data_IF_650563578444
#
_entry.id   IF_650563578444
#
_cell.length_a   1.000
_cell.length_b   1.000
_cell.length_c   1.000
_cell.angle_alpha   90.00
_cell.angle_beta   90.00
_cell.angle_gamma   90.00
#
_symmetry.space_group_name_H-M   'P 1'
#
loop_
_entity.id
_entity.type
_entity.pdbx_description
1 polymer ?
#
# COMPACT_ATOMS: atom_id res chain seq x y z
N UNK A 1 -32.34 17.64 -34.24
CA UNK A 1 -31.43 18.52 -33.70
C UNK A 1 -30.62 17.18 -32.69
N UNK A 2 -29.72 16.73 -33.19
CA UNK A 2 -28.93 15.85 -32.49
C UNK A 2 -27.58 16.68 -31.99
N UNK A 3 -27.24 16.63 -30.73
CA UNK A 3 -26.32 17.17 -29.62
C UNK A 3 -25.17 16.19 -30.37
N UNK A 4 -24.22 16.85 -30.85
CA UNK A 4 -22.92 16.60 -30.65
C UNK A 4 -22.02 16.22 -29.55
N UNK A 5 -22.61 17.05 -28.39
CA UNK A 5 -21.50 16.74 -27.04
C UNK A 5 -21.80 15.56 -26.29
N UNK A 6 -23.13 14.97 -27.00
CA UNK A 6 -22.94 13.13 -26.52
C UNK A 6 -22.60 12.05 -26.86
N UNK A 7 -22.16 12.39 -27.87
CA UNK A 7 -21.49 11.61 -28.75
C UNK A 7 -20.06 11.85 -28.44
N UNK A 8 -19.56 12.78 -28.19
CA UNK A 8 -18.19 13.05 -27.69
C UNK A 8 -17.86 12.63 -26.55
N UNK A 9 -18.96 13.34 -25.57
CA UNK A 9 -18.84 12.07 -24.24
C UNK A 9 -18.57 10.43 -24.40
N UNK A 10 -19.50 10.24 -24.69
CA UNK A 10 -19.26 8.97 -25.11
C UNK A 10 -18.02 8.23 -25.11
N UNK A 11 -17.39 8.66 -26.50
CA UNK A 11 -16.18 8.13 -27.37
C UNK A 11 -14.88 8.47 -26.21
N UNK A 12 -15.06 9.49 -25.83
CA UNK A 12 -14.33 10.06 -24.30
C UNK A 12 -14.15 9.15 -23.53
N UNK A 13 -15.35 8.85 -22.84
CA UNK A 13 -15.82 7.92 -21.75
C UNK A 13 -15.21 6.29 -22.37
N UNK A 14 -15.13 5.80 -23.58
CA UNK A 14 -15.17 4.42 -24.13
C UNK A 14 -13.43 4.43 -24.06
N UNK A 15 -12.99 5.67 -24.53
CA UNK A 15 -11.30 5.60 -24.24
C UNK A 15 -10.63 5.79 -23.63
N UNK A 16 -11.11 6.18 -22.60
CA UNK A 16 -10.51 6.08 -20.88
C UNK A 16 -10.81 5.18 -20.29
N UNK A 17 -11.70 4.30 -20.75
CA UNK A 17 -12.13 2.92 -20.14
C UNK A 17 -11.04 1.85 -20.97
N UNK A 18 -10.90 2.48 -22.26
CA UNK A 18 -10.00 1.36 -22.99
C UNK A 18 -8.42 1.67 -22.61
N UNK A 19 -8.10 2.54 -22.28
CA UNK A 19 -7.04 2.96 -22.16
C UNK A 19 -6.80 2.32 -20.00
N UNK A 20 -7.79 2.57 -19.08
CA UNK A 20 -7.56 2.26 -18.02
C UNK A 20 -7.88 0.82 -18.20
N UNK A 21 -8.39 -0.04 -18.57
CA UNK A 21 -8.68 -1.65 -19.07
C UNK A 21 -7.04 -1.57 -19.58
N UNK A 22 -6.09 -1.32 -20.56
CA UNK A 22 -5.26 -1.24 -21.38
C UNK A 22 -3.96 -0.95 -19.65
N UNK A 23 -4.29 0.14 -19.25
CA UNK A 23 -3.27 0.23 -17.96
C UNK A 23 -3.66 -1.18 -16.97
N UNK A 24 -4.71 -1.54 -16.65
CA UNK A 24 -5.15 -3.05 -16.09
C UNK A 24 -4.86 -3.81 -16.48
N UNK A 25 -5.04 -4.51 -17.98
CA UNK A 25 -4.75 -5.52 -18.72
C UNK A 25 -3.71 -5.84 -19.52
N UNK A 26 -2.61 -5.13 -19.39
CA UNK A 26 -1.25 -4.88 -19.44
C UNK A 26 -0.52 -5.61 -18.31
N UNK A 27 -1.28 -5.30 -17.42
CA UNK A 27 -1.78 -5.89 -15.78
C UNK A 27 -1.86 -7.75 -15.97
N UNK A 28 -2.26 -8.10 -17.01
CA UNK A 28 -2.20 -9.69 -17.34
C UNK A 28 -1.31 -10.11 -17.24
N UNK A 29 -1.08 -11.15 -16.01
CA UNK A 29 -0.17 -12.18 -15.54
C UNK A 29 -0.09 -12.77 -16.80
N UNK A 30 1.48 -12.92 -17.15
CA UNK A 30 1.60 -13.90 -17.72
C UNK A 30 1.47 -15.11 -16.47
N UNK A 31 0.71 -15.88 -17.02
CA UNK A 31 0.19 -17.21 -16.15
C UNK A 31 1.83 -17.96 -16.32
N UNK A 32 2.79 -17.84 -15.30
CA UNK A 32 3.70 -18.34 -15.04
C UNK A 32 3.64 -20.11 -14.55
N UNK A 33 3.49 -20.80 -15.62
CA UNK A 33 3.24 -22.33 -14.88
C UNK A 33 3.57 -22.55 -13.91
N UNK A 34 2.41 -23.25 -13.06
CA UNK A 34 2.41 -23.88 -12.04
C UNK A 34 3.81 -23.86 -10.31
N UNK A 35 4.61 -23.14 -10.18
CA UNK A 35 5.31 -22.86 -9.34
C UNK A 35 4.76 -22.25 -8.19
N UNK A 36 4.77 -22.54 -7.09
CA UNK A 36 4.70 -21.82 -5.82
C UNK A 36 5.17 -20.68 -6.04
N UNK A 37 4.79 -19.17 -5.52
CA UNK A 37 5.04 -18.34 -5.82
C UNK A 37 6.08 -17.78 -4.19
N UNK A 38 7.07 -17.36 -4.64
CA UNK A 38 7.82 -16.96 -3.00
C UNK A 38 6.91 -16.33 -1.86
N UNK A 39 6.92 -16.74 -0.44
CA UNK A 39 6.01 -15.76 0.22
C UNK A 39 6.57 -14.27 0.17
N UNK A 40 4.40 -13.59 0.39
CA UNK A 40 4.73 -11.90 0.71
C UNK A 40 3.91 -11.90 2.11
N UNK A 41 5.24 -11.43 2.75
CA UNK A 41 4.66 -10.91 4.19
C UNK A 41 4.60 -9.76 4.10
N UNK A 42 3.47 -9.17 4.95
CA UNK A 42 3.29 -7.74 4.62
C UNK A 42 2.84 -7.42 6.39
N UNK A 43 3.45 -6.35 6.68
CA UNK A 43 3.59 -5.59 8.38
C UNK A 43 2.79 -4.31 8.62
N UNK A 44 1.89 -4.72 8.94
CA UNK A 44 0.91 -3.64 9.36
C UNK A 44 0.38 -2.86 10.31
N UNK A 45 -0.22 -1.57 10.60
CA UNK A 45 0.00 -1.10 11.91
C UNK A 45 -0.44 0.31 11.85
N UNK A 46 -0.33 1.01 12.90
CA UNK A 46 -0.84 2.54 12.75
C UNK A 46 0.30 3.49 13.09
N UNK A 47 0.22 4.49 12.35
CA UNK A 47 1.84 5.69 13.19
C UNK A 47 2.07 5.07 14.23
N UNK A 48 2.96 5.33 14.83
CA UNK A 48 3.66 5.38 15.97
C UNK A 48 3.54 3.62 16.49
N UNK A 49 3.52 2.53 15.92
CA UNK A 49 3.45 1.13 15.71
C UNK A 49 4.79 0.47 15.66
N UNK A 50 6.01 1.48 15.32
CA UNK A 50 6.97 0.97 15.00
C UNK A 50 7.45 0.45 13.51
N UNK A 51 6.22 0.49 12.43
CA UNK A 51 6.65 -0.54 11.12
C UNK A 51 7.80 -0.30 10.78
N UNK A 52 8.13 0.98 10.33
CA UNK A 52 9.19 1.10 9.20
C UNK A 52 10.68 0.66 10.03
N UNK A 53 10.82 0.83 11.15
CA UNK A 53 11.86 0.24 12.02
C UNK A 53 11.79 -1.19 12.22
N UNK A 54 10.97 -1.99 12.29
CA UNK A 54 10.45 -3.32 12.52
C UNK A 54 10.57 -4.20 10.92
N UNK A 55 10.09 -3.58 10.42
CA UNK A 55 10.41 -3.81 8.73
C UNK A 55 11.88 -3.95 8.12
N UNK A 56 13.15 -2.88 8.96
CA UNK A 56 14.34 -2.82 8.42
C UNK A 56 15.21 -3.93 8.73
N UNK A 57 14.64 -4.47 10.20
CA UNK A 57 15.11 -5.54 10.85
C UNK A 57 14.72 -6.66 10.16
N UNK A 58 13.11 -6.92 10.19
CA UNK A 58 13.07 -8.37 9.55
C UNK A 58 13.15 -8.48 8.23
N UNK A 59 13.45 -7.57 7.32
CA UNK A 59 14.26 -7.76 5.92
C UNK A 59 15.30 -8.58 5.90
N UNK A 60 16.41 -8.41 6.98
CA UNK A 60 17.54 -8.69 7.09
C UNK A 60 17.08 -10.88 7.39
N UNK A 61 16.27 -10.88 8.21
CA UNK A 61 16.26 -11.88 8.69
C UNK A 61 15.27 -12.64 7.58
N UNK A 62 14.24 -12.59 6.90
CA UNK A 62 14.01 -13.05 5.60
C UNK A 62 14.92 -13.37 4.94
N UNK A 63 15.80 -12.20 4.76
CA UNK A 63 16.78 -13.16 3.56
C UNK A 63 17.81 -14.20 4.27
N UNK A 64 17.87 -14.81 5.54
CA UNK A 64 18.39 -16.05 6.15
C UNK A 64 17.60 -17.31 5.38
N UNK A 65 16.47 -16.83 4.13
CA UNK A 65 15.69 -18.04 4.13
C UNK A 65 15.70 -18.20 2.75
N UNK A 66 16.25 -17.02 2.01
CA UNK A 66 16.81 -16.72 0.65
C UNK A 66 16.89 -15.58 -0.27
N UNK A 67 16.45 -15.14 -1.54
CA UNK A 67 16.65 -13.72 -1.94
C UNK A 67 15.46 -13.51 -1.70
N UNK A 68 15.47 -12.29 -1.12
CA UNK A 68 14.68 -11.10 -0.62
C UNK A 68 14.18 -10.01 -0.82
N UNK A 69 13.65 -8.49 -0.84
CA UNK A 69 13.14 -7.46 -1.34
C UNK A 69 11.96 -6.98 0.00
N UNK A 70 12.32 -5.30 0.32
CA UNK A 70 11.70 -4.91 0.98
C UNK A 70 11.19 -3.95 0.06
N UNK A 71 9.53 -3.57 0.15
CA UNK A 71 9.04 -3.08 -0.90
C UNK A 71 7.55 -2.11 0.09
N UNK A 72 7.89 -0.60 0.29
CA UNK A 72 6.94 0.47 0.91
C UNK A 72 5.59 0.40 -0.17
N UNK A 73 4.24 0.00 0.46
CA UNK A 73 3.21 0.18 -0.32
C UNK A 73 2.60 1.10 0.31
N UNK A 74 2.58 2.53 1.26
CA UNK A 74 1.99 3.20 2.39
C UNK A 74 2.01 4.52 0.95
N UNK A 75 1.56 5.82 1.34
CA UNK A 75 0.70 7.03 0.21
C UNK A 75 2.39 7.78 -0.41
N UNK A 76 3.07 7.85 0.64
CA UNK A 76 3.97 8.29 0.79
C UNK A 76 3.88 10.15 -0.05
N UNK A 77 3.37 10.68 0.65
CA UNK A 77 2.65 12.16 0.38
C UNK A 77 3.78 13.11 0.17
N UNK A 78 4.79 12.97 1.12
CA UNK A 78 6.07 13.87 0.97
C UNK A 78 6.83 13.70 -0.24
N UNK A 79 6.70 13.10 -0.75
CA UNK A 79 7.85 12.61 -1.96
C UNK A 79 6.92 12.65 -3.63
N UNK A 80 5.76 13.05 -3.12
CA UNK A 80 4.88 13.74 -4.36
C UNK A 80 5.55 15.24 -4.59
N UNK A 81 5.06 15.57 -3.56
CA UNK A 81 5.08 17.26 -3.34
C UNK A 81 6.31 17.45 -3.68
N UNK A 82 7.71 16.63 -3.41
CA UNK A 82 8.82 16.99 -4.05
C UNK A 82 9.06 16.70 -5.80
N UNK A 83 8.43 15.25 -6.07
CA UNK A 83 8.64 15.26 -7.06
C UNK A 83 7.97 15.78 -8.36
N UNK A 84 6.95 16.39 -7.52
CA UNK A 84 6.44 17.27 -8.58
C UNK A 84 6.65 18.39 -8.79
N UNK A 85 7.48 19.03 -7.80
CA UNK A 85 8.13 20.67 -7.64
C UNK A 85 9.16 20.52 -8.67
N UNK A 86 9.80 19.31 -9.25
CA UNK A 86 10.91 19.39 -10.10
C UNK A 86 10.88 19.02 -11.50
N UNK A 87 9.66 19.35 -11.44
CA UNK A 87 8.66 19.63 -13.04
C UNK A 87 9.20 20.67 -13.87
N UNK A 88 9.58 20.80 -14.36
CA UNK A 88 10.50 21.64 -15.42
C UNK A 88 9.62 23.05 -16.09
N UNK A 89 8.29 22.57 -16.55
CA UNK A 89 7.05 23.78 -16.66
C UNK A 89 5.83 24.10 -15.66
N UNK A 90 5.79 23.03 -14.55
CA UNK A 90 4.66 23.11 -13.93
C UNK A 90 4.94 23.11 -12.57
N UNK A 91 6.40 22.88 -12.12
CA UNK A 91 6.86 22.50 -10.92
C UNK A 91 6.31 23.31 -9.73
N UNK A 92 6.63 24.64 -9.44
CA UNK A 92 6.31 25.43 -8.16
C UNK A 92 4.68 25.90 -7.32
N UNK A 93 4.11 26.22 -9.19
CA UNK A 93 2.74 26.63 -8.27
C UNK A 93 2.10 25.47 -8.21
N UNK A 94 2.10 24.21 -9.23
CA UNK A 94 1.17 22.67 -9.06
C UNK A 94 2.03 21.97 -7.91
N UNK A 95 3.26 22.24 -7.50
CA UNK A 95 3.69 21.51 -6.41
C UNK A 95 3.18 22.12 -5.09
N UNK A 96 2.93 23.32 -4.77
CA UNK A 96 2.04 24.26 -3.97
C UNK A 96 0.93 24.02 -3.63
N UNK A 97 0.39 23.91 -4.96
CA UNK A 97 -1.08 23.56 -4.66
C UNK A 97 -1.39 22.06 -4.38
N UNK A 98 -0.80 21.03 -4.67
CA UNK A 98 -0.64 19.75 -3.87
C UNK A 98 -0.56 19.24 -2.73
N UNK A 99 0.67 20.30 -2.00
CA UNK A 99 1.04 20.36 -0.65
C UNK A 99 -0.42 21.13 -0.35
N UNK A 100 -0.93 21.90 -0.38
CA UNK A 100 -2.22 22.94 0.07
C UNK A 100 -3.09 22.07 -0.06
N UNK A 101 -3.32 21.34 -0.95
CA UNK A 101 -4.40 20.50 -1.36
C UNK A 101 -4.65 18.99 -0.40
N UNK A 102 -3.39 18.10 -0.11
CA UNK A 102 -3.11 17.33 0.20
C UNK A 102 -3.34 17.50 2.21
N UNK A 103 -3.04 18.61 2.44
CA UNK A 103 -3.67 19.35 4.01
C UNK A 103 -4.75 19.51 4.06
N UNK A 104 -5.96 19.91 3.21
CA UNK A 104 -7.37 20.16 2.71
C UNK A 104 -7.93 18.66 2.71
N UNK A 105 -7.10 17.98 1.74
CA UNK A 105 -8.23 16.51 1.63
C UNK A 105 -8.40 15.91 3.02
N UNK A 106 -8.21 16.30 4.23
CA UNK A 106 -8.35 15.32 5.21
C UNK A 106 -9.99 15.71 5.69
N UNK A 107 -10.27 16.74 4.88
CA UNK A 107 -12.27 17.28 5.12
C UNK A 107 -12.83 16.16 4.05
N UNK A 108 -14.11 15.56 4.17
CA UNK A 108 -14.84 14.76 3.42
C UNK A 108 -15.14 15.62 2.74
N UNK A 109 -15.60 17.13 2.79
CA UNK A 109 -16.43 18.07 1.61
C UNK A 109 -15.31 18.27 0.54
N UNK A 110 -14.10 18.64 0.87
CA UNK A 110 -12.86 18.74 -0.04
C UNK A 110 -12.45 17.96 -1.25
N UNK A 111 -12.98 16.31 -1.22
CA UNK A 111 -12.61 15.15 -1.79
C UNK A 111 -12.80 15.31 -3.24
N UNK A 112 -14.35 16.10 -3.13
CA UNK A 112 -15.63 16.05 -4.35
C UNK A 112 -14.66 16.99 -5.24
N UNK A 113 -13.86 17.85 -5.18
CA UNK A 113 -13.57 18.34 -5.80
C UNK A 113 -12.44 18.14 -7.05
N UNK A 114 -12.70 18.51 -8.42
CA UNK A 114 -11.54 18.01 -9.53
C UNK A 114 -10.26 18.06 -9.14
N UNK A 115 -9.37 18.86 -9.07
CA UNK A 115 -7.82 18.90 -8.35
C UNK A 115 -7.83 18.17 -7.27
N UNK A 116 -8.71 18.04 -5.92
CA UNK A 116 -8.38 16.83 -5.02
C UNK A 116 -8.73 15.69 -5.58
N UNK A 117 -9.22 15.07 -6.51
CA UNK A 117 -9.68 13.98 -7.11
C UNK A 117 -8.59 13.85 -8.58
N UNK A 118 -7.79 14.90 -9.39
CA UNK A 118 -6.88 14.65 -9.71
C UNK A 118 -5.56 13.89 -9.06
N UNK A 119 -5.43 14.98 -7.81
CA UNK A 119 -4.39 14.47 -6.96
C UNK A 119 -4.60 13.09 -5.59
N UNK A 120 -5.53 12.42 -5.93
CA UNK A 120 -6.05 11.24 -5.28
C UNK A 120 -5.84 9.84 -6.25
N UNK A 121 -6.22 10.50 -7.28
CA UNK A 121 -6.14 9.68 -8.42
C UNK A 121 -4.25 9.61 -8.95
N UNK A 122 -3.42 10.16 -8.41
CA UNK A 122 -2.00 10.68 -9.28
C UNK A 122 -1.55 9.07 -7.80
N UNK A 123 -1.90 9.69 -6.54
CA UNK A 123 -1.83 8.51 -5.71
C UNK A 123 -2.00 7.06 -5.98
N UNK A 124 -3.33 6.70 -6.03
CA UNK A 124 -3.60 5.19 -6.65
C UNK A 124 -2.54 4.93 -8.06
N UNK A 125 -2.65 5.70 -9.11
CA UNK A 125 -1.47 5.20 -9.55
C UNK A 125 -0.24 4.88 -9.47
N UNK A 126 0.39 5.33 -8.30
CA UNK A 126 1.58 5.60 -7.72
C UNK A 126 1.50 3.81 -7.20
N UNK A 127 0.61 3.98 -6.28
CA UNK A 127 0.17 2.89 -5.90
C UNK A 127 0.34 1.18 -6.63
N UNK A 128 -0.70 1.69 -7.65
CA UNK A 128 -0.53 0.79 -8.30
C UNK A 128 0.75 0.09 -9.01
N UNK A 129 1.81 1.22 -9.57
CA UNK A 129 2.85 0.66 -10.20
C UNK A 129 3.91 0.25 -9.35
N UNK A 130 4.23 0.46 -8.01
CA UNK A 130 4.90 -0.21 -7.20
C UNK A 130 4.25 -1.72 -6.14
N UNK A 131 2.82 -1.63 -6.73
CA UNK A 131 2.11 -3.14 -6.38
C UNK A 131 2.72 -3.78 -7.12
N UNK A 132 2.53 -3.29 -8.71
CA UNK A 132 2.91 -4.17 -9.79
C UNK A 132 4.42 -4.67 -9.12
N UNK A 133 5.32 -3.56 -9.72
CA UNK A 133 6.82 -3.81 -9.32
C UNK A 133 7.35 -4.99 -8.32
N UNK A 134 6.00 -4.48 -7.24
CA UNK A 134 5.96 -5.81 -5.64
C UNK A 134 5.53 -7.58 -6.35
N UNK A 135 4.91 -7.38 -7.62
CA UNK A 135 3.96 -8.88 -8.20
C UNK A 135 5.53 -9.36 -9.02
N UNK A 136 5.99 -8.02 -9.89
CA UNK A 136 7.35 -8.69 -10.54
C UNK A 136 8.62 -9.24 -9.63
N UNK A 137 8.68 -8.73 -8.57
CA UNK A 137 9.70 -9.23 -7.71
C UNK A 137 9.53 -10.79 -7.40
N UNK A 138 7.89 -11.00 -6.66
CA UNK A 138 8.24 -12.44 -6.69
C UNK A 138 7.88 -13.10 -7.84
N UNK A 139 7.43 -13.07 -9.16
CA UNK A 139 7.61 -13.65 -10.62
C UNK A 139 9.12 -13.86 -10.76
N UNK A 140 9.90 -12.48 -10.23
CA UNK A 140 11.28 -13.37 -10.31
C UNK A 140 11.93 -14.02 -9.36
N UNK A 141 11.79 -14.96 -8.44
CA UNK A 141 12.00 -15.66 -7.09
C UNK A 141 11.75 -14.77 -5.86
N UNK A 142 11.94 -13.69 -5.93
CA UNK A 142 12.22 -12.84 -4.67
C UNK A 142 11.29 -12.88 -3.37
N UNK A 143 10.64 -13.56 -2.36
CA UNK A 143 10.24 -13.20 -1.36
C UNK A 143 10.24 -11.99 -1.08
N UNK A 144 8.98 -11.18 -0.66
CA UNK A 144 8.45 -9.93 -0.45
C UNK A 144 8.54 -9.84 0.81
N UNK A 145 8.64 -8.85 1.23
CA UNK A 145 8.23 -7.89 3.01
C UNK A 145 7.76 -6.51 2.49
N UNK A 146 6.90 -6.08 2.93
CA UNK A 146 6.28 -5.12 2.47
C UNK A 146 5.61 -4.18 3.99
N UNK A 147 6.40 -3.17 3.89
CA UNK A 147 5.61 -2.35 4.92
C UNK A 147 4.22 -1.49 4.29
N UNK A 148 3.29 -1.76 5.04
CA UNK A 148 1.47 -1.38 4.66
C UNK A 148 1.57 -2.30 3.52
N UNK A 149 -0.10 -2.40 3.68
CA UNK A 149 -0.71 -3.33 2.14
C UNK A 149 -1.83 -2.37 2.18
N UNK A 150 -2.24 -2.57 0.66
CA UNK A 150 -3.72 -1.98 0.63
C UNK A 150 -4.90 -2.86 0.92
N UNK A 151 -5.67 -2.46 1.61
CA UNK A 151 -7.33 -2.96 1.78
C UNK A 151 -8.45 -2.25 1.07
N UNK A 152 -9.24 -3.21 0.55
CA UNK A 152 -10.89 -2.60 0.32
C UNK A 152 -11.84 -2.67 1.26
N UNK A 153 -11.69 -3.30 1.90
CA UNK A 153 -12.54 -3.66 3.40
C UNK A 153 -13.43 -2.29 4.31
N UNK A 154 -12.55 -1.21 4.68
CA UNK A 154 -12.52 -0.26 5.19
C UNK A 154 -12.38 0.73 4.63
N UNK A 155 -13.00 1.56 4.03
CA UNK A 155 -13.12 2.41 2.67
C UNK A 155 -13.02 4.01 3.55
N UNK A 156 -12.13 4.52 3.47
CA UNK A 156 -11.41 5.93 3.90
C UNK A 156 -10.16 5.38 5.43
N UNK A 157 -10.19 4.15 5.37
CA UNK A 157 -9.99 4.52 6.87
C UNK A 157 -8.36 3.28 6.41
N UNK A 158 -7.25 3.26 7.50
CA UNK A 158 -5.88 2.36 6.95
C UNK A 158 -5.43 1.95 5.61
N UNK A 159 -4.94 2.62 4.98
CA UNK A 159 -4.54 2.32 3.40
C UNK A 159 -5.37 1.36 2.11
N UNK A 160 -6.92 2.24 2.70
CA UNK A 160 -8.04 1.83 1.81
C UNK A 160 -8.16 3.31 0.83
N UNK A 161 -9.15 3.04 0.39
CA UNK A 161 -9.91 3.79 -0.80
C UNK A 161 -9.89 5.24 0.12
N UNK A 162 -9.75 6.48 -0.76
CA UNK A 162 -9.40 7.91 -0.62
C UNK A 162 -10.82 8.44 -0.52
N UNK A 163 -11.52 8.09 -1.51
CA UNK A 163 -12.67 8.38 -2.04
C UNK A 163 -14.37 7.89 -0.66
N UNK A 164 -14.86 8.54 -0.89
CA UNK A 164 -15.98 8.47 0.12
C UNK A 164 -16.74 7.31 -0.69
N UNK A 165 -17.91 6.52 -0.24
CA UNK A 165 -18.64 5.26 -0.89
C UNK A 165 -19.61 5.95 -1.58
N UNK A 166 -20.22 7.40 -1.19
CA UNK A 166 -21.13 7.70 -1.75
C UNK A 166 -20.63 9.22 -2.21
N UNK A 167 -19.74 9.09 -3.82
CA UNK A 167 -19.08 10.32 -4.47
C UNK A 167 -20.10 10.97 -5.17
N UNK A 168 -20.82 12.18 -4.28
CA UNK A 168 -21.64 13.51 -5.43
C UNK A 168 -20.64 14.12 -6.32
N UNK A 169 -21.30 14.36 -7.38
CA UNK A 169 -20.94 15.41 -8.25
C UNK A 169 -20.64 14.98 -9.73
N UNK A 170 -19.51 15.96 -10.69
CA UNK A 170 -19.60 15.70 -11.63
C UNK A 170 -18.84 13.86 -12.22
N UNK A 171 -19.63 13.36 -13.46
CA UNK A 171 -19.65 11.93 -13.95
C UNK A 171 -18.36 11.60 -13.75
N UNK A 172 -16.76 12.61 -14.31
CA UNK A 172 -16.24 12.50 -14.09
C UNK A 172 -15.38 11.85 -12.46
N UNK A 173 -15.61 12.76 -11.93
CA UNK A 173 -15.49 12.77 -10.55
C UNK A 173 -15.66 11.09 -9.84
N UNK A 174 -17.34 10.49 -10.16
CA UNK A 174 -17.59 9.19 -9.97
C UNK A 174 -16.93 8.31 -10.75
N UNK A 175 -16.35 8.39 -11.46
CA UNK A 175 -15.49 7.63 -12.73
C UNK A 175 -14.44 7.39 -11.88
N UNK A 176 -13.68 8.37 -11.55
CA UNK A 176 -12.30 8.32 -10.72
C UNK A 176 -12.81 7.60 -9.57
N UNK A 177 -13.76 7.69 -8.79
CA UNK A 177 -14.15 7.06 -7.46
C UNK A 177 -14.11 5.41 -7.77
N UNK A 178 -14.78 4.90 -9.01
CA UNK A 178 -15.07 3.69 -9.22
C UNK A 178 -13.32 3.32 -10.32
N UNK A 179 -13.08 4.44 -9.94
CA UNK A 179 -11.51 3.12 -10.69
C UNK A 179 -10.34 3.22 -9.38
N UNK A 180 -10.63 3.60 -8.73
CA UNK A 180 -10.08 3.84 -7.05
C UNK A 180 -10.45 2.69 -6.56
N UNK A 181 -11.52 2.54 -6.31
CA UNK A 181 -12.40 1.05 -5.68
C UNK A 181 -12.09 -0.23 -6.40
N UNK A 182 -11.84 -0.30 -8.12
CA UNK A 182 -11.86 -1.20 -8.48
C UNK A 182 -10.26 -1.50 -8.04
N UNK A 183 -9.12 -0.57 -8.78
CA UNK A 183 -7.62 -0.65 -8.36
C UNK A 183 -7.64 -0.97 -6.86
N UNK A 184 -7.85 -0.52 -5.96
CA UNK A 184 -7.82 -1.02 -4.53
C UNK A 184 -8.26 -3.16 -3.94
N UNK A 185 -9.57 -3.26 -4.52
CA UNK A 185 -9.79 -4.58 -4.95
C UNK A 185 -9.45 -5.38 -5.79
N UNK A 186 -8.79 -4.39 -6.93
CA UNK A 186 -7.93 -5.71 -7.44
C UNK A 186 -6.30 -5.74 -6.63
N UNK A 187 -5.71 -5.12 -6.21
CA UNK A 187 -4.81 -5.20 -5.30
C UNK A 187 -4.88 -6.43 -4.09
N UNK A 188 -6.45 -6.09 -3.31
CA UNK A 188 -6.53 -6.40 -1.94
C UNK A 188 -6.44 -8.27 -2.25
N UNK A 189 -7.16 -8.51 -3.72
CA UNK A 189 -7.36 -9.80 -4.03
C UNK A 189 -5.84 -10.40 -4.23
N UNK A 190 -4.76 -9.73 -4.34
CA UNK A 190 -3.52 -10.72 -4.21
C UNK A 190 -2.92 -10.72 -2.67
N UNK A 191 -3.75 -11.38 -1.67
CA UNK A 191 -3.34 -11.26 -0.32
C UNK A 191 -2.39 -11.80 -0.09
N UNK A 192 -1.60 -11.06 0.99
CA UNK A 192 -0.70 -11.37 1.71
C UNK A 192 -0.34 -13.27 1.86
N UNK A 193 0.87 -14.10 1.78
CA UNK A 193 0.71 -15.50 2.85
C UNK A 193 0.76 -15.31 4.13
N UNK A 194 1.63 -13.77 4.62
CA UNK A 194 1.49 -13.62 5.67
C UNK A 194 1.16 -12.34 6.58
N UNK A 195 0.48 -11.83 7.37
CA UNK A 195 0.56 -10.41 8.02
C UNK A 195 1.16 -10.10 9.29
N UNK A 196 2.20 -9.69 9.47
CA UNK A 196 2.05 -9.37 10.93
C UNK A 196 1.46 -8.05 11.59
N UNK A 197 0.72 -8.00 12.57
CA UNK A 197 -0.30 -6.48 13.12
C UNK A 197 0.48 -6.14 14.32
N UNK A 198 1.14 -5.19 13.99
CA UNK A 198 1.53 -4.74 14.85
C UNK A 198 0.32 -3.16 15.73
N UNK A 199 -0.01 -4.26 17.22
CA UNK A 199 -1.03 -3.71 17.60
C UNK A 199 -0.80 -2.63 18.70
N UNK A 200 -0.92 -1.26 18.73
CA UNK A 200 -0.84 -0.13 19.47
C UNK A 200 -1.14 1.10 20.10
N UNK A 201 -1.45 1.00 21.73
CA UNK A 201 -2.15 1.73 22.22
C UNK A 201 -2.18 3.28 21.94
N UNK A 202 -3.35 4.02 21.81
CA UNK A 202 -3.26 5.79 21.30
C UNK A 202 -2.38 6.57 22.57
N UNK A 203 -2.13 6.24 24.00
CA UNK A 203 -1.41 7.15 24.12
C UNK A 203 0.10 6.91 24.38
N UNK A 204 0.78 5.56 24.02
CA UNK A 204 1.49 5.30 23.59
C UNK A 204 2.17 5.56 21.83
N UNK A 205 1.80 5.47 21.00
CA UNK A 205 1.52 5.60 19.69
C UNK A 205 1.34 7.27 19.56
N UNK A 206 0.93 8.23 20.48
CA UNK A 206 1.11 9.76 20.26
C UNK A 206 2.10 10.15 21.11
N UNK A 207 2.56 9.45 22.24
CA UNK A 207 4.27 9.64 22.46
C UNK A 207 4.79 9.43 21.94
N UNK A 208 4.95 8.60 20.69
CA UNK A 208 6.02 8.17 19.55
C UNK A 208 5.78 8.74 18.37
N UNK A 209 4.44 9.70 18.22
CA UNK A 209 4.22 10.50 17.11
C UNK A 209 3.62 12.02 17.25
N UNK A 210 3.91 12.59 18.16
CA UNK A 210 3.58 14.06 19.07
C UNK A 210 2.64 14.95 17.37
N UNK A 211 3.42 15.04 17.21
CA UNK A 211 3.31 15.55 15.59
C UNK A 211 1.94 15.45 14.62
N UNK A 212 1.28 14.22 14.96
CA UNK A 212 0.35 13.48 14.75
C UNK A 212 -1.13 13.83 15.57
N UNK A 213 -2.08 14.13 14.85
CA UNK A 213 -3.28 14.25 15.32
C UNK A 213 -4.30 13.09 16.14
N UNK A 214 -4.33 13.61 17.30
CA UNK A 214 -5.22 12.35 18.26
C UNK A 214 -6.33 11.78 17.29
N UNK A 215 -6.96 12.28 17.28
CA UNK A 215 -8.54 11.98 16.21
C UNK A 215 -7.86 11.25 15.24
N UNK A 216 -7.26 11.56 14.75
CA UNK A 216 -6.77 10.70 13.37
C UNK A 216 -5.95 9.22 13.86
N UNK A 217 -5.40 9.55 14.59
CA UNK A 217 -4.27 8.37 15.30
C UNK A 217 -5.15 7.21 15.31
N UNK A 218 -6.35 7.63 16.04
CA UNK A 218 -7.00 6.80 17.33
C UNK A 218 -8.07 5.75 16.03
N UNK A 219 -8.43 7.01 14.85
CA UNK A 219 -9.49 6.27 13.94
C UNK A 219 -8.54 4.76 13.29
N UNK A 220 -7.16 5.40 13.11
CA UNK A 220 -6.23 3.89 12.76
C UNK A 220 -6.18 3.17 13.58
N UNK A 221 -6.09 3.33 14.17
CA UNK A 221 -6.20 2.20 15.56
C UNK A 221 -7.08 1.41 15.47
N UNK A 222 -8.19 2.23 15.96
CA UNK A 222 -9.20 1.17 15.91
C UNK A 222 -9.89 0.21 14.55
N UNK A 223 -9.60 0.63 13.77
CA UNK A 223 -9.49 -0.20 12.55
C UNK A 223 -8.04 -0.96 12.18
N UNK A 224 -7.34 -0.96 12.67
CA UNK A 224 -6.41 -2.03 12.53
C UNK A 224 -6.27 -3.38 12.87
N UNK A 225 -7.04 -3.45 13.99
CA UNK A 225 -7.91 -4.86 14.73
C UNK A 225 -8.41 -5.58 13.40
N UNK A 226 -9.55 -4.61 13.10
CA UNK A 226 -10.55 -5.36 12.16
C UNK A 226 -10.21 -5.40 10.43
N UNK A 227 -8.98 -5.33 9.92
CA UNK A 227 -8.44 -6.06 8.79
C UNK A 227 -8.50 -7.29 8.98
N UNK A 228 -8.72 -8.28 7.87
CA UNK A 228 -8.21 -9.42 7.60
C UNK A 228 -7.76 -9.93 6.40
N UNK A 229 -7.39 -9.15 5.55
CA UNK A 229 -6.69 -9.19 4.29
C UNK A 229 -7.07 -10.54 3.81
N UNK A 230 -8.40 -10.31 3.08
CA UNK A 230 -9.27 -11.04 2.68
C UNK A 230 -8.76 -12.87 2.85
N UNK A 231 -8.86 -13.31 4.16
CA UNK A 231 -8.45 -14.57 4.86
C UNK A 231 -7.14 -14.80 4.95
N UNK A 232 -5.81 -13.87 4.80
CA UNK A 232 -4.18 -13.98 5.02
C UNK A 232 -4.45 -14.73 6.48
N UNK A 233 -3.38 -15.49 6.64
CA UNK A 233 -2.70 -15.83 8.03
C UNK A 233 -1.87 -14.28 8.61
N UNK A 234 -2.49 -13.96 9.98
CA UNK A 234 -2.26 -13.13 10.61
C UNK A 234 -1.88 -13.20 12.08
N UNK A 235 -0.89 -12.87 12.42
CA UNK A 235 -0.04 -12.93 13.49
C UNK A 235 -0.22 -11.42 14.57
N UNK A 236 -0.72 -11.49 15.37
CA UNK A 236 -1.20 -10.24 16.10
C UNK A 236 0.37 -9.64 17.09
N UNK A 237 0.63 -8.77 17.60
CA UNK A 237 2.13 -8.35 18.08
C UNK A 237 1.53 -7.22 18.98
N UNK A 238 2.05 -7.18 19.86
CA UNK A 238 1.77 -5.88 21.08
C UNK A 238 3.06 -4.92 21.09
N UNK A 239 2.84 -3.94 20.27
CA UNK A 239 3.71 -3.12 19.82
C UNK A 239 3.77 -1.90 20.89
N UNK A 240 3.30 -1.86 21.90
CA UNK A 240 3.32 -1.41 23.46
C UNK A 240 4.50 -2.15 24.20
N UNK A 241 4.89 -3.00 23.86
CA UNK A 241 6.35 -3.29 24.26
C UNK A 241 7.73 -2.70 23.77
N UNK A 242 8.92 -3.28 24.26
CA UNK A 242 9.90 -2.94 24.03
C UNK A 242 10.52 -3.08 22.56
N UNK A 243 10.81 -2.35 21.78
CA UNK A 243 11.09 -2.62 20.39
C UNK A 243 11.58 -3.99 20.32
N UNK A 244 13.12 -4.41 20.97
CA UNK A 244 13.68 -5.76 20.68
C UNK A 244 12.71 -6.86 21.16
N UNK A 245 11.53 -6.82 22.15
CA UNK A 245 10.74 -7.99 22.02
C UNK A 245 9.47 -8.04 20.78
N UNK A 246 9.38 -6.61 20.11
CA UNK A 246 8.38 -6.77 19.06
C UNK A 246 9.17 -7.12 18.05
N UNK A 247 10.66 -7.26 18.17
CA UNK A 247 11.10 -7.18 16.53
C UNK A 247 11.84 -9.12 16.79
N UNK A 248 11.85 -9.34 17.89
CA UNK A 248 12.29 -11.03 18.31
C UNK A 248 10.41 -11.76 18.02
N UNK A 249 9.17 -11.29 18.87
CA UNK A 249 7.64 -12.08 18.14
C UNK A 249 7.62 -11.73 17.09
N UNK A 250 8.00 -10.74 16.38
CA UNK A 250 7.81 -10.96 14.68
C UNK A 250 9.03 -11.29 13.67
N UNK A 251 10.02 -11.54 14.35
CA UNK A 251 11.42 -12.73 13.97
C UNK A 251 10.52 -14.48 14.13
N UNK A 252 10.49 -14.59 15.32
CA UNK A 252 9.95 -15.86 15.61
C UNK A 252 8.51 -16.47 14.64
N UNK A 253 7.59 -15.11 15.13
CA UNK A 253 5.92 -15.33 13.66
C UNK A 253 6.85 -16.13 12.14
N UNK A 254 7.91 -15.14 11.66
CA UNK A 254 8.20 -15.31 10.02
C UNK A 254 9.06 -16.85 10.20
N UNK A 255 9.77 -17.26 11.02
CA UNK A 255 10.83 -18.34 11.21
C UNK A 255 9.48 -19.43 11.42
N UNK A 256 8.45 -19.24 12.00
CA UNK A 256 7.40 -20.59 11.68
C UNK A 256 6.68 -20.70 11.02
N UNK A 257 6.37 -19.15 10.07
CA UNK A 257 5.87 -19.48 8.81
C UNK A 257 6.66 -20.05 7.33
N UNK A 258 7.88 -19.69 7.72
CA UNK A 258 8.91 -20.11 6.81
C UNK A 258 9.27 -21.43 7.27
N UNK A 259 9.71 -22.26 8.11
CA UNK A 259 9.48 -23.22 7.98
C UNK A 259 7.98 -24.54 7.98
N UNK A 260 7.07 -24.21 8.22
CA UNK A 260 5.38 -24.10 7.54
C UNK A 260 5.52 -24.12 6.24
N UNK A 261 6.08 -23.06 5.36
CA UNK A 261 6.14 -23.43 4.55
C UNK A 261 7.05 -24.16 3.58
N UNK A 262 8.29 -24.56 4.36
CA UNK A 262 9.51 -25.63 3.78
C UNK A 262 10.15 -24.83 3.73
N UNK A 263 10.57 -23.42 3.67
CA UNK A 263 11.83 -23.06 3.49
C UNK A 263 12.34 -23.02 4.90
N UNK A 264 13.87 -23.08 4.66
CA UNK A 264 15.16 -23.66 5.61
C UNK A 264 16.25 -22.48 5.54
N UNK A 265 16.82 -21.86 6.57
CA UNK A 265 17.62 -21.10 6.68
C UNK A 265 18.71 -21.76 5.70
N UNK A 266 19.47 -20.63 4.56
CA UNK A 266 20.49 -20.70 4.07
C UNK A 266 21.86 -20.34 4.84
N UNK A 267 22.75 -21.49 5.42
CA UNK A 267 23.65 -21.51 5.76
C UNK A 267 24.89 -20.68 4.83
N UNK A 268 25.21 -19.53 4.87
CA UNK A 268 26.20 -19.42 3.88
C UNK A 268 27.68 -20.21 4.33
N UNK A 269 27.75 -21.00 3.15
CA UNK A 269 28.89 -21.78 2.73
C UNK A 269 29.86 -20.30 2.68
N UNK A 270 30.24 -19.55 2.99
CA UNK A 270 31.33 -18.71 3.00
C UNK A 270 32.72 -19.49 3.89
N UNK A 271 33.74 -19.33 2.93
CA UNK A 271 34.96 -19.27 3.97
C UNK A 271 35.55 -21.17 4.23
N UNK A 272 35.63 -21.67 2.91
CA UNK A 272 36.93 -22.61 2.86
C UNK A 272 36.77 -23.22 1.34
N UNK A 273 37.52 -21.98 0.65
CA UNK A 273 38.14 -21.87 -0.51
C UNK A 273 39.43 -21.16 -0.74
N UNK A 274 40.44 -20.99 0.28
CA UNK A 274 41.86 -20.31 -0.03
C UNK A 274 42.51 -20.56 0.89
N UNK A 275 43.09 -21.94 1.23
CA UNK A 275 44.44 -21.83 2.19
C UNK A 275 45.29 -22.43 0.75
#
# INVERSE_FOLDING_TARGET
>A
MSHPDVYLSLLYSDFLEQKWYILVIVLKERHIMNSKLPPLIAVIGSDGSGKSTVCEHLIVHVKKYGPAVRVHLGKQAGNVGRAVSQLPLLGKSVGRAIERNTKKLKSEKSRTGLLPSLVIMTFVVRRLLRFRRMLNYRQQGLMVLTDRFPQAQIPGAYDGTVFPPDVKGRRLIKWMAERERFAFKWMANHKPDLVIKLNVDLDVACARKPDHRKDQLSKKIAVTPLLTFEGAEIINIDANKSLDEVISAAEEAITQFMEAQGYSLVFETESVANS
#
